data_IF_924498479187
#
_entry.id   IF_924498479187
#
_cell.length_a   1.000
_cell.length_b   1.000
_cell.length_c   1.000
_cell.angle_alpha   90.00
_cell.angle_beta   90.00
_cell.angle_gamma   90.00
#
_symmetry.space_group_name_H-M   'P 1'
#
loop_
_entity.id
_entity.type
_entity.pdbx_description
1 polymer ?
#
# COMPACT_ATOMS: atom_id res chain seq x y z
N UNK A 1 -13.20 -13.48 11.01
CA UNK A 1 -12.88 -14.95 10.08
C UNK A 1 -13.72 -14.71 8.84
N UNK A 2 -13.06 -14.10 8.00
CA UNK A 2 -13.55 -14.11 6.72
C UNK A 2 -14.46 -15.44 5.90
N UNK A 3 -15.32 -15.28 4.57
CA UNK A 3 -16.09 -16.03 4.15
C UNK A 3 -15.06 -17.08 3.19
N UNK A 4 -14.96 -18.02 2.93
CA UNK A 4 -14.23 -18.84 1.89
C UNK A 4 -14.80 -18.66 0.56
N UNK A 5 -14.35 -18.22 -0.44
CA UNK A 5 -14.47 -17.94 -1.90
C UNK A 5 -14.40 -19.12 -2.96
N UNK A 6 -13.63 -20.18 -2.40
CA UNK A 6 -13.41 -21.66 -3.05
C UNK A 6 -13.24 -22.80 -2.00
N UNK A 7 -13.48 -23.45 -2.65
CA UNK A 7 -13.30 -24.70 -1.49
C UNK A 7 -11.68 -24.86 -1.38
N UNK A 8 -11.14 -25.05 0.17
CA UNK A 8 -9.88 -24.90 0.20
C UNK A 8 -9.90 -26.69 0.76
N UNK A 9 -9.25 -27.17 0.28
CA UNK A 9 -8.56 -28.37 0.25
C UNK A 9 -7.02 -29.13 0.28
N UNK A 10 -7.11 -29.87 1.62
CA UNK A 10 -5.76 -30.42 1.83
C UNK A 10 -5.01 -31.19 0.88
N UNK A 11 -3.98 -31.34 0.59
CA UNK A 11 -2.80 -32.09 -0.05
C UNK A 11 -3.44 -33.26 -0.17
N UNK A 12 -4.01 -33.66 0.16
CA UNK A 12 -5.12 -35.58 -0.24
C UNK A 12 -6.16 -34.97 -1.11
N UNK A 13 -6.51 -33.79 -1.22
CA UNK A 13 -7.69 -33.49 -2.16
C UNK A 13 -9.05 -33.31 -1.05
N UNK A 14 -8.81 -33.36 0.42
CA UNK A 14 -9.95 -33.58 0.90
C UNK A 14 -10.49 -31.99 1.41
N UNK A 15 -11.67 -31.97 1.36
CA UNK A 15 -12.36 -30.10 1.73
C UNK A 15 -12.03 -29.97 2.96
N UNK A 16 -11.20 -29.10 3.33
CA UNK A 16 -11.22 -28.44 5.07
C UNK A 16 -12.13 -27.27 5.02
N UNK A 17 -12.46 -26.26 4.33
CA UNK A 17 -13.10 -25.41 4.27
C UNK A 17 -14.35 -25.49 3.02
N UNK A 18 -15.85 -25.68 3.11
CA UNK A 18 -16.09 -25.34 1.97
C UNK A 18 -16.25 -24.09 1.44
N UNK A 19 -16.90 -23.96 -0.28
CA UNK A 19 -17.08 -22.08 -0.36
C UNK A 19 -18.17 -21.73 0.39
N UNK A 20 -18.40 -20.31 0.53
CA UNK A 20 -19.32 -19.89 1.41
C UNK A 20 -19.47 -20.36 3.05
N UNK A 21 -18.93 -21.09 3.58
CA UNK A 21 -18.22 -21.20 4.96
C UNK A 21 -17.15 -20.61 5.37
N UNK A 22 -17.41 -19.78 6.78
CA UNK A 22 -16.37 -18.93 7.32
C UNK A 22 -15.25 -20.03 8.20
N UNK A 23 -14.45 -19.27 7.59
CA UNK A 23 -12.77 -19.59 7.89
C UNK A 23 -12.98 -18.98 9.84
N UNK A 24 -12.23 -20.55 10.13
CA UNK A 24 -12.55 -20.49 11.96
C UNK A 24 -11.11 -20.21 12.20
N UNK A 25 -10.31 -20.33 13.42
CA UNK A 25 -9.18 -20.53 13.69
C UNK A 25 -9.12 -22.19 13.56
N UNK A 26 -9.55 -22.97 14.39
CA UNK A 26 -9.59 -24.43 13.71
C UNK A 26 -9.25 -24.58 12.05
N UNK A 27 -9.68 -23.76 11.61
CA UNK A 27 -9.89 -24.54 9.99
C UNK A 27 -7.98 -23.89 9.88
N UNK A 28 -7.98 -22.85 10.47
CA UNK A 28 -6.16 -22.24 10.45
C UNK A 28 -5.00 -23.09 10.67
N UNK A 29 -5.58 -23.95 12.10
CA UNK A 29 -4.69 -24.71 13.11
C UNK A 29 -4.76 -26.22 11.89
N UNK A 30 -5.72 -26.67 10.89
CA UNK A 30 -5.89 -28.04 10.43
C UNK A 30 -4.89 -27.37 9.62
N UNK A 31 -4.84 -26.28 8.38
CA UNK A 31 -3.99 -25.95 6.89
C UNK A 31 -2.66 -26.05 7.85
N UNK A 32 -2.49 -25.41 8.96
CA UNK A 32 -1.00 -25.36 9.41
C UNK A 32 -0.11 -27.09 9.56
N UNK A 33 -1.07 -27.65 10.49
CA UNK A 33 -0.90 -29.09 10.85
C UNK A 33 -0.35 -29.94 9.72
N UNK A 34 -1.28 -29.31 8.63
CA UNK A 34 -1.27 -30.22 7.02
C UNK A 34 -0.23 -29.80 6.34
N UNK A 35 0.70 -28.63 6.58
CA UNK A 35 1.92 -27.92 6.62
C UNK A 35 1.41 -27.04 5.22
N UNK A 36 -0.06 -26.86 4.96
CA UNK A 36 -0.43 -26.26 3.84
C UNK A 36 0.33 -24.72 4.06
N UNK A 37 1.02 -24.20 3.23
CA UNK A 37 1.50 -22.50 2.73
C UNK A 37 0.82 -22.07 1.42
N UNK A 38 0.43 -22.36 1.14
CA UNK A 38 -0.24 -21.89 -0.34
C UNK A 38 -1.21 -23.18 -0.46
N UNK A 39 -2.28 -22.01 -1.25
CA UNK A 39 -3.89 -23.04 -1.58
C UNK A 39 -3.49 -22.54 -3.66
N UNK A 40 -4.14 -23.86 -4.00
CA UNK A 40 -4.67 -23.26 -5.56
C UNK A 40 -6.11 -22.51 -5.24
N UNK A 41 -5.92 -21.39 -5.98
CA UNK A 41 -7.00 -20.58 -6.57
C UNK A 41 -7.77 -20.26 -7.93
N UNK A 42 -8.76 -20.12 -8.05
CA UNK A 42 -9.09 -20.39 -9.55
C UNK A 42 -8.94 -18.95 -10.02
N UNK A 43 -8.63 -18.24 -11.26
CA UNK A 43 -8.60 -17.35 -11.75
C UNK A 43 -9.13 -16.24 -11.22
N UNK A 44 -10.74 -16.25 -11.42
CA UNK A 44 -11.71 -15.81 -10.43
C UNK A 44 -11.60 -15.07 -9.36
N UNK A 45 -10.76 -15.89 -8.59
CA UNK A 45 -10.27 -15.09 -7.57
C UNK A 45 -9.52 -13.62 -7.63
N UNK A 46 -8.48 -13.22 -8.54
CA UNK A 46 -8.19 -12.49 -8.78
C UNK A 46 -8.63 -11.38 -9.36
N UNK A 47 -10.16 -11.11 -9.68
CA UNK A 47 -10.51 -10.33 -10.13
C UNK A 47 -11.85 -9.28 -9.08
N UNK A 48 -11.29 -8.25 -9.72
CA UNK A 48 -11.64 -7.03 -8.65
C UNK A 48 -10.72 -7.02 -7.30
N UNK A 49 -9.31 -7.48 -7.55
CA UNK A 49 -8.02 -6.91 -6.32
C UNK A 49 -7.48 -6.29 -7.07
N UNK A 50 -6.65 -5.74 -6.41
CA UNK A 50 -6.37 -4.24 -6.76
C UNK A 50 -4.20 -4.74 -6.47
N UNK A 51 -3.41 -4.54 -7.59
CA UNK A 51 -2.20 -4.71 -7.57
C UNK A 51 -1.44 -4.03 -6.82
N UNK A 52 -0.90 -4.55 -6.02
CA UNK A 52 0.75 -4.09 -4.92
C UNK A 52 1.59 -3.22 -6.11
N UNK A 53 2.07 -4.02 -6.97
CA UNK A 53 3.01 -3.95 -7.84
C UNK A 53 2.68 -3.40 -9.22
N UNK A 54 3.56 -2.51 -10.07
CA UNK A 54 3.77 -2.91 -11.76
C UNK A 54 4.07 -4.15 -12.10
N UNK A 55 3.32 -4.93 -12.97
CA UNK A 55 3.09 -5.71 -13.91
C UNK A 55 4.41 -5.22 -15.30
N UNK A 56 5.31 -5.93 -15.59
CA UNK A 56 6.56 -5.67 -16.11
C UNK A 56 6.21 -6.84 -16.85
N UNK A 57 6.39 -6.98 -18.09
CA UNK A 57 6.57 -7.76 -19.15
C UNK A 57 8.28 -8.23 -19.14
N UNK A 58 8.21 -9.34 -18.87
CA UNK A 58 9.44 -9.95 -18.23
C UNK A 58 11.16 -9.78 -19.72
N UNK A 59 10.35 -10.02 -21.31
CA UNK A 59 10.67 -9.95 -22.10
C UNK A 59 11.29 -8.78 -23.26
N UNK A 60 10.38 -7.51 -22.70
CA UNK A 60 10.39 -6.70 -23.15
C UNK A 60 10.69 -5.45 -22.42
N UNK A 61 10.14 -5.66 -20.93
CA UNK A 61 10.41 -4.59 -20.00
C UNK A 61 9.55 -3.48 -20.04
N UNK A 62 8.05 -3.67 -21.08
CA UNK A 62 7.49 -2.87 -20.70
C UNK A 62 5.85 -3.08 -19.63
N UNK A 63 5.86 -1.88 -18.87
CA UNK A 63 4.85 -2.21 -17.54
C UNK A 63 3.14 -2.80 -18.86
N UNK A 64 3.07 -3.72 -18.23
CA UNK A 64 1.83 -4.39 -18.45
C UNK A 64 0.42 -3.69 -17.82
N UNK A 65 0.64 -3.60 -16.82
CA UNK A 65 -0.04 -3.04 -15.60
C UNK A 65 0.48 -2.39 -14.80
N UNK A 66 0.13 -1.40 -14.38
CA UNK A 66 0.10 0.12 -13.46
C UNK A 66 -0.51 -0.66 -11.88
N UNK A 67 0.75 -0.44 -11.19
CA UNK A 67 0.34 -0.53 -9.60
C UNK A 67 -0.99 0.40 -9.59
N UNK A 68 -1.52 -0.33 -8.55
CA UNK A 68 -2.90 0.06 -8.29
C UNK A 68 -3.71 0.39 -8.81
N UNK A 69 -4.25 -0.41 -9.88
CA UNK A 69 -4.78 -0.93 -10.65
C UNK A 69 -5.76 -2.40 -10.20
N UNK A 70 -7.01 -2.17 -10.58
CA UNK A 70 -8.30 -3.06 -10.54
C UNK A 70 -8.12 -4.40 -11.21
N UNK A 71 -7.69 -5.57 -11.00
CA UNK A 71 -7.71 -6.56 -12.17
C UNK A 71 -9.26 -7.16 -12.06
N UNK A 72 -9.30 -7.01 -13.77
CA UNK A 72 -10.47 -7.22 -14.39
C UNK A 72 -9.73 -8.10 -15.26
N UNK A 73 -10.91 -8.93 -15.88
CA UNK A 73 -10.92 -10.46 -16.42
C UNK A 73 -9.92 -10.24 -17.57
N UNK A 74 -9.60 -8.86 -18.52
CA UNK A 74 -9.16 -8.67 -19.67
C UNK A 74 -8.28 -8.49 -19.23
N UNK A 75 -7.64 -7.90 -17.71
CA UNK A 75 -6.28 -8.05 -17.18
C UNK A 75 -5.51 -8.67 -16.60
N UNK A 76 -6.32 -9.80 -16.49
CA UNK A 76 -5.56 -11.07 -15.55
C UNK A 76 -5.17 -11.99 -16.94
N UNK A 77 -5.98 -11.77 -17.72
CA UNK A 77 -5.69 -12.77 -19.01
C UNK A 77 -4.30 -11.96 -19.47
N UNK A 78 -4.25 -10.69 -19.78
CA UNK A 78 -3.18 -9.91 -20.45
C UNK A 78 -1.87 -11.03 -19.56
N UNK A 79 -1.93 -10.43 -18.64
CA UNK A 79 -0.41 -10.82 -17.21
C UNK A 79 0.01 -11.98 -17.63
N UNK A 80 -1.30 -13.00 -17.43
CA UNK A 80 -1.40 -14.23 -17.98
C UNK A 80 -0.42 -15.22 -19.17
N UNK A 81 -1.11 -14.34 -20.38
CA UNK A 81 -0.41 -14.44 -21.16
C UNK A 81 0.76 -14.13 -21.84
N UNK A 82 1.08 -12.70 -21.04
CA UNK A 82 2.81 -12.54 -21.21
C UNK A 82 3.81 -13.76 -20.24
N UNK A 83 2.93 -14.62 -19.43
CA UNK A 83 3.85 -15.66 -18.93
C UNK A 83 4.46 -15.20 -17.25
N UNK A 84 3.83 -14.10 -17.16
CA UNK A 84 3.81 -13.54 -15.83
C UNK A 84 3.42 -15.03 -14.20
N UNK A 85 3.85 -15.30 -13.75
CA UNK A 85 3.66 -16.28 -12.66
C UNK A 85 3.29 -15.80 -11.49
N UNK A 86 3.83 -14.70 -11.06
CA UNK A 86 4.06 -14.05 -9.82
C UNK A 86 3.00 -12.88 -9.64
N UNK A 87 1.66 -12.60 -8.97
CA UNK A 87 0.91 -11.46 -8.87
C UNK A 87 0.79 -11.35 -7.55
N UNK A 88 1.30 -9.84 -6.81
CA UNK A 88 1.12 -9.28 -6.11
C UNK A 88 -0.10 -8.16 -5.79
N UNK A 89 -1.18 -8.67 -5.08
CA UNK A 89 -2.34 -8.10 -4.73
C UNK A 89 -2.11 -7.46 -3.35
N UNK A 90 -3.23 -6.03 -3.17
CA UNK A 90 -3.32 -5.51 -2.12
C UNK A 90 -4.31 -6.01 -0.74
N UNK A 91 -4.28 -6.65 0.42
CA UNK A 91 -4.85 -7.14 1.09
C UNK A 91 -5.50 -6.15 1.89
N UNK A 92 -6.93 -6.30 1.20
CA UNK A 92 -8.21 -5.26 1.96
C UNK A 92 -8.93 -5.71 2.22
N UNK A 93 -9.99 -5.39 3.34
CA UNK A 93 -11.18 -5.29 4.03
C UNK A 93 -12.02 -4.43 4.49
N UNK A 94 -13.40 -4.66 5.01
CA UNK A 94 -14.22 -3.79 5.82
C UNK A 94 -14.25 -3.32 6.65
N UNK A 95 -13.38 -4.42 7.58
CA UNK A 95 -13.26 -4.41 9.04
C UNK A 95 -12.14 -3.56 9.78
N UNK A 96 -10.77 -3.85 9.38
CA UNK A 96 -9.57 -3.23 10.38
C UNK A 96 -8.51 -2.98 8.87
N UNK A 97 -8.60 -3.77 7.96
CA UNK A 97 -7.88 -3.04 6.46
C UNK A 97 -8.31 -2.56 5.69
N UNK A 98 -8.72 -1.26 5.87
CA UNK A 98 -9.27 -0.26 4.71
C UNK A 98 -8.57 -0.01 3.69
N UNK A 99 -8.88 0.29 2.25
CA UNK A 99 -8.23 0.51 0.93
C UNK A 99 -7.88 1.99 1.12
N UNK A 100 -7.93 2.72 2.07
CA UNK A 100 -7.75 4.05 2.67
C UNK A 100 -6.35 4.92 1.33
N UNK A 101 -5.35 4.06 1.77
CA UNK A 101 -4.33 4.81 0.59
C UNK A 101 -4.57 4.63 -1.10
N UNK A 102 -4.98 3.38 -1.20
CA UNK A 102 -5.72 2.70 -3.11
C UNK A 102 -6.47 3.72 -3.33
N UNK A 103 -7.02 4.10 -2.73
CA UNK A 103 -8.93 5.20 -3.11
C UNK A 103 -7.91 6.32 -3.11
N UNK A 104 -7.09 6.94 -2.12
CA UNK A 104 -6.12 8.71 -2.03
C UNK A 104 -5.53 8.34 -3.56
N UNK A 105 -4.47 7.47 -3.65
CA UNK A 105 -3.80 7.55 -5.08
C UNK A 105 -4.43 7.17 -5.93
N UNK A 106 -5.92 6.80 -5.91
CA UNK A 106 -6.82 6.73 -7.40
C UNK A 106 -6.90 8.05 -8.01
N UNK A 107 -7.75 8.60 -6.38
CA UNK A 107 -7.81 9.94 -6.88
C UNK A 107 -7.01 11.31 -7.33
N UNK A 108 -5.89 11.14 -6.75
CA UNK A 108 -5.06 11.40 -7.24
C UNK A 108 -4.28 12.08 -8.50
N UNK A 109 -4.31 12.97 -9.23
CA UNK A 109 -4.45 13.48 -10.83
C UNK A 109 -2.92 13.51 -11.12
N UNK A 110 -2.05 13.71 -10.17
CA UNK A 110 -0.20 13.82 -10.00
C UNK A 110 0.43 12.33 -10.28
N UNK A 111 1.10 11.85 -11.25
CA UNK A 111 1.18 11.27 -11.93
C UNK A 111 3.28 10.86 -11.60
N UNK A 112 3.69 12.16 -11.32
CA UNK A 112 4.85 12.36 -11.12
C UNK A 112 5.71 13.04 -10.24
N UNK A 113 6.93 13.01 -9.15
CA UNK A 113 7.02 13.71 -7.61
C UNK A 113 6.88 15.51 -8.27
N UNK A 114 7.79 15.49 -9.29
CA UNK A 114 7.42 17.45 -10.23
C UNK A 114 5.64 17.57 -9.87
N UNK A 115 4.94 17.18 -10.68
CA UNK A 115 3.95 17.22 -10.63
C UNK A 115 3.20 17.32 -9.36
N UNK A 116 3.49 16.52 -8.02
CA UNK A 116 2.66 16.54 -6.96
C UNK A 116 3.61 18.19 -6.07
N UNK A 117 4.80 18.28 -6.95
CA UNK A 117 5.08 19.70 -5.98
C UNK A 117 4.82 20.73 -6.75
N UNK A 118 4.40 20.74 -7.98
CA UNK A 118 3.66 21.68 -8.30
C UNK A 118 2.38 21.83 -7.69
N UNK A 119 1.40 20.83 -7.40
CA UNK A 119 -0.03 21.03 -6.90
C UNK A 119 0.45 21.18 -5.72
N UNK A 120 1.10 20.94 -4.67
CA UNK A 120 1.90 21.45 -3.31
C UNK A 120 1.79 23.15 -3.52
N UNK A 121 2.59 23.44 -4.33
CA UNK A 121 2.51 24.90 -4.42
C UNK A 121 1.79 25.81 -4.56
N UNK A 122 1.13 25.30 -5.64
CA UNK A 122 -0.64 25.57 -6.30
C UNK A 122 -1.22 26.07 -4.54
N UNK A 123 -1.43 25.19 -3.96
CA UNK A 123 -2.03 25.16 -3.12
C UNK A 123 -2.05 26.43 -1.48
N UNK A 124 -0.21 26.17 -2.02
CA UNK A 124 0.25 26.95 -0.43
C UNK A 124 0.30 28.74 -1.26
N UNK A 125 0.57 28.84 -2.18
CA UNK A 125 0.51 29.96 -2.93
C UNK A 125 -0.25 30.36 -4.39
N UNK A 126 -1.10 30.53 -4.25
CA UNK A 126 -2.41 30.36 -4.67
C UNK A 126 -1.88 32.32 -5.67
N UNK A 127 -2.24 31.72 -6.71
CA UNK A 127 -1.87 32.87 -8.31
C UNK A 127 -0.12 33.08 -8.23
N UNK A 128 0.57 32.64 -7.74
CA UNK A 128 1.85 32.59 -7.93
C UNK A 128 2.16 31.17 -9.49
N UNK A 129 2.87 31.81 -10.60
CA UNK A 129 2.93 30.77 -11.29
C UNK A 129 3.90 29.89 -10.77
N UNK A 130 4.10 28.68 -10.37
CA UNK A 130 4.86 27.44 -10.28
C UNK A 130 6.14 27.35 -11.36
N UNK A 131 7.26 27.56 -10.73
CA UNK A 131 8.11 26.60 -11.39
C UNK A 131 8.87 25.49 -10.40
N UNK A 132 9.56 24.77 -11.33
CA UNK A 132 10.22 23.65 -10.95
C UNK A 132 10.90 24.18 -9.47
N UNK A 133 11.71 24.59 -9.67
CA UNK A 133 12.66 25.29 -8.72
C UNK A 133 11.89 26.03 -7.45
N UNK A 134 11.22 26.59 -8.15
CA UNK A 134 10.19 27.71 -6.49
C UNK A 134 9.53 26.38 -6.15
N UNK A 135 8.79 25.22 -7.04
CA UNK A 135 8.03 23.92 -6.03
C UNK A 135 9.09 23.13 -5.18
N UNK A 136 10.09 22.72 -5.77
CA UNK A 136 11.33 21.97 -4.58
C UNK A 136 11.61 23.03 -3.75
N UNK A 137 12.11 24.40 -3.87
CA UNK A 137 12.43 24.74 -2.40
C UNK A 137 11.41 25.12 -1.88
N UNK A 138 10.22 25.35 -2.38
CA UNK A 138 8.71 25.59 -1.13
C UNK A 138 8.61 24.22 -0.10
N UNK A 139 8.63 22.89 -0.99
CA UNK A 139 8.70 21.59 0.00
C UNK A 139 9.98 21.66 0.54
N UNK A 140 10.93 21.60 0.62
CA UNK A 140 11.80 21.53 1.44
C UNK A 140 12.49 22.01 2.49
N UNK A 141 12.10 23.40 2.10
CA UNK A 141 11.91 24.74 3.58
C UNK A 141 10.46 23.90 4.37
N UNK A 142 9.38 23.50 3.80
CA UNK A 142 8.65 23.19 4.82
C UNK A 142 8.51 22.12 5.76
N UNK A 143 9.58 21.07 5.17
CA UNK A 143 9.60 19.97 6.03
C UNK A 143 11.11 19.41 6.70
N UNK A 144 12.06 19.68 5.44
CA UNK A 144 13.65 19.44 5.23
C UNK A 144 14.67 20.29 5.92
N UNK A 145 14.28 21.73 5.86
CA UNK A 145 15.43 22.55 6.29
C UNK A 145 15.46 23.36 7.43
N UNK A 146 16.68 23.04 8.12
CA UNK A 146 17.22 23.11 9.24
C UNK A 146 16.69 24.94 9.71
N UNK A 147 17.01 25.95 8.65
CA UNK A 147 16.90 27.21 9.08
C UNK A 147 14.99 27.20 9.07
N UNK A 148 14.25 26.55 8.71
CA UNK A 148 13.18 27.19 8.68
C UNK A 148 12.07 26.36 9.37
N UNK A 149 12.88 25.04 10.07
CA UNK A 149 12.37 24.09 11.04
C UNK A 149 12.95 23.31 11.96
N UNK A 150 12.53 22.97 12.99
CA UNK A 150 13.21 22.29 14.20
C UNK A 150 12.37 21.91 15.12
N UNK A 151 11.88 20.71 14.99
CA UNK A 151 11.82 20.13 15.91
C UNK A 151 11.93 20.00 17.48
N UNK A 152 12.98 20.63 18.01
CA UNK A 152 14.03 20.31 18.95
C UNK A 152 13.84 19.08 19.18
N UNK A 153 15.04 18.70 20.42
CA UNK A 153 15.38 17.39 21.13
C UNK A 153 14.30 16.88 21.60
N UNK A 154 12.85 17.78 22.15
CA UNK A 154 11.75 17.55 23.28
C UNK A 154 10.65 17.07 21.55
N UNK A 155 10.82 17.79 20.99
CA UNK A 155 10.14 17.55 19.71
C UNK A 155 10.27 16.28 18.98
N UNK A 156 11.49 15.97 18.81
CA UNK A 156 12.08 14.88 18.48
C UNK A 156 11.97 13.33 19.10
N UNK A 157 11.84 13.51 20.04
CA UNK A 157 11.39 12.45 21.51
C UNK A 157 9.98 12.02 21.41
N UNK A 158 9.14 13.54 21.13
CA UNK A 158 7.67 12.55 21.36
C UNK A 158 7.36 12.07 20.23
N UNK A 159 7.44 12.77 18.95
CA UNK A 159 7.40 11.81 17.74
C UNK A 159 7.80 10.67 17.50
N UNK A 160 9.02 10.50 17.74
CA UNK A 160 9.80 9.30 17.93
C UNK A 160 8.91 8.18 18.67
N UNK A 161 8.25 8.57 20.59
CA UNK A 161 7.89 7.41 20.75
C UNK A 161 6.31 8.00 20.49
N UNK A 162 5.60 8.39 19.64
CA UNK A 162 4.34 8.34 18.86
C UNK A 162 4.07 7.41 17.97
N UNK A 163 5.28 7.72 17.41
CA UNK A 163 5.73 6.59 15.84
C UNK A 163 6.05 5.10 16.41
N UNK A 164 5.93 5.24 17.79
CA UNK A 164 6.51 3.43 18.33
C UNK A 164 7.68 3.58 17.87
N UNK A 165 8.94 4.48 17.89
CA UNK A 165 10.56 4.22 17.40
C UNK A 165 11.23 3.77 19.09
N UNK A 166 12.03 3.18 19.02
CA UNK A 166 12.67 2.78 20.12
C UNK A 166 13.76 3.98 20.27
N UNK A 167 14.33 4.75 19.15
CA UNK A 167 15.29 5.53 19.64
C UNK A 167 14.75 6.82 19.85
N UNK A 168 14.87 7.61 20.71
CA UNK A 168 14.77 9.17 21.80
C UNK A 168 14.88 9.87 21.28
N UNK A 169 16.10 10.12 20.23
CA UNK A 169 17.40 11.02 19.44
C UNK A 169 16.96 11.03 17.68
N UNK A 170 17.33 12.00 17.31
CA UNK A 170 17.06 11.96 15.67
C UNK A 170 17.23 13.63 15.37
N UNK A 171 17.17 13.55 14.43
CA UNK A 171 17.45 15.19 13.36
C UNK A 171 16.50 16.35 13.95
N UNK A 172 16.80 17.08 13.99
CA UNK A 172 15.63 18.27 14.37
C UNK A 172 14.60 18.72 12.99
N UNK A 173 14.89 18.46 11.78
CA UNK A 173 14.35 18.33 10.89
C UNK A 173 13.59 17.08 10.74
N UNK A 174 12.06 17.42 9.47
CA UNK A 174 11.96 16.03 9.75
C UNK A 174 12.64 15.45 8.42
N UNK A 175 12.16 13.72 8.68
CA UNK A 175 12.97 12.79 7.39
C UNK A 175 11.82 12.26 6.63
N UNK A 176 12.19 11.85 5.09
CA UNK A 176 10.94 11.06 4.62
C UNK A 176 10.45 9.87 5.36
N UNK A 177 11.09 9.02 5.90
CA UNK A 177 10.57 8.26 7.07
C UNK A 177 9.37 8.54 7.44
N UNK A 178 9.73 9.86 8.89
CA UNK A 178 8.62 10.41 9.44
C UNK A 178 7.50 10.30 9.22
N UNK A 179 7.82 10.79 7.28
CA UNK A 179 6.11 11.70 6.84
C UNK A 179 5.38 9.64 6.79
N UNK A 180 6.15 8.74 6.21
CA UNK A 180 5.83 7.66 5.45
C UNK A 180 4.95 7.08 7.19
N UNK A 181 6.18 7.33 8.46
CA UNK A 181 5.31 6.67 9.61
C UNK A 181 4.20 7.66 10.17
N UNK A 182 4.15 8.94 9.64
CA UNK A 182 2.62 9.30 10.16
C UNK A 182 1.89 8.77 9.42
N UNK A 183 1.89 8.77 8.21
CA UNK A 183 0.68 8.34 7.05
C UNK A 183 0.24 6.63 7.94
N UNK A 184 1.03 5.88 7.90
CA UNK A 184 1.11 4.81 8.47
C UNK A 184 0.09 4.64 9.89
N UNK A 185 0.48 5.58 10.49
CA UNK A 185 0.21 6.14 11.82
C UNK A 185 -1.32 5.98 11.93
N UNK A 186 -1.71 7.35 11.23
CA UNK A 186 -3.08 7.66 10.56
C UNK A 186 -3.57 6.96 10.12
N UNK A 187 -3.26 5.84 9.02
CA UNK A 187 -4.08 4.68 8.48
C UNK A 187 -4.46 3.86 9.53
N UNK A 188 -3.68 3.58 10.66
CA UNK A 188 -4.03 2.21 11.66
C UNK A 188 -5.05 3.34 12.60
N UNK A 189 -4.87 4.36 12.58
CA UNK A 189 -6.00 5.22 13.60
C UNK A 189 -7.24 4.59 13.13
N UNK A 190 -7.43 5.21 11.41
CA UNK A 190 -8.45 4.82 10.62
C UNK A 190 -8.90 3.41 10.91
N UNK A 191 -8.12 2.41 11.05
CA UNK A 191 -8.67 1.02 11.22
C UNK A 191 -8.77 0.92 12.45
N UNK A 192 -8.95 1.68 13.83
CA UNK A 192 -9.28 1.38 14.79
C UNK A 192 -8.10 0.55 15.50
N UNK A 193 -6.90 0.69 15.24
CA UNK A 193 -5.77 0.34 15.88
C UNK A 193 -5.18 1.45 17.36
#
# INVERSE_FOLDING_TARGET
GDIATFDIKDNDGNVIVEEGRRITARHIKQLEKAGINELEVPTEYLYGRVLAKDMIDQASGEVLVECNSELTEELVTKILDAGVKDIETLYTNDLDCGPFMSDTLRIDPTRTPLEALVEIYRMMRPGEPPTKESAENLFNNLFFSEERYDLSAVGRMKLNRRLRREESTGEGTLTHEDIIDVLKTLIDIRNGQ
#
